data_IF_238952587556
#
_entry.id   IF_238952587556
#
_cell.length_a   1.000
_cell.length_b   1.000
_cell.length_c   1.000
_cell.angle_alpha   90.00
_cell.angle_beta   90.00
_cell.angle_gamma   90.00
#
_symmetry.space_group_name_H-M   'P 1'
#
loop_
_entity.id
_entity.type
_entity.pdbx_description
1 polymer ?
#
# COMPACT_ATOMS: atom_id res chain seq x y z
N UNK A 1 16.45 -46.60 9.93
CA UNK A 1 15.10 -46.17 8.89
C UNK A 1 15.31 -44.31 8.36
N UNK A 2 15.44 -44.45 6.94
CA UNK A 2 15.61 -43.01 6.02
C UNK A 2 14.79 -42.36 6.97
N UNK A 3 14.70 -41.00 7.54
CA UNK A 3 14.07 -40.19 7.37
C UNK A 3 13.01 -39.65 5.89
N UNK A 4 11.98 -40.28 5.82
CA UNK A 4 11.78 -39.45 4.34
C UNK A 4 11.21 -37.81 3.95
N UNK A 5 10.99 -37.71 3.13
CA UNK A 5 10.51 -35.79 2.59
C UNK A 5 9.40 -35.81 3.80
N UNK A 6 8.65 -36.74 3.51
CA UNK A 6 7.58 -36.53 3.86
C UNK A 6 7.26 -36.49 5.69
N UNK A 7 8.40 -36.68 5.92
CA UNK A 7 8.24 -36.30 7.92
C UNK A 7 8.46 -34.92 8.26
N UNK A 8 9.03 -34.09 6.88
CA UNK A 8 9.68 -32.68 6.76
C UNK A 8 8.11 -31.91 6.73
N UNK A 9 7.46 -32.48 5.77
CA UNK A 9 6.17 -31.76 5.15
C UNK A 9 5.74 -30.56 6.43
N UNK A 10 5.23 -31.21 7.18
CA UNK A 10 4.54 -30.60 8.45
C UNK A 10 5.32 -29.28 9.00
N UNK A 11 6.25 -29.77 9.10
CA UNK A 11 7.44 -28.73 9.75
C UNK A 11 7.75 -27.40 8.41
N UNK A 12 8.00 -27.77 7.13
CA UNK A 12 8.05 -26.62 6.06
C UNK A 12 6.46 -26.05 5.95
N UNK A 13 5.40 -26.79 5.80
CA UNK A 13 4.13 -25.72 6.30
C UNK A 13 3.96 -24.84 7.01
N UNK A 14 4.39 -25.14 8.48
CA UNK A 14 4.24 -24.05 9.43
C UNK A 14 5.01 -23.25 8.68
N UNK A 15 6.34 -23.55 8.57
CA UNK A 15 7.42 -21.81 7.89
C UNK A 15 6.78 -21.30 7.70
N UNK A 16 6.38 -21.85 6.36
CA UNK A 16 5.73 -21.30 5.14
C UNK A 16 4.68 -20.52 5.69
N UNK A 17 3.68 -21.27 6.67
CA UNK A 17 2.50 -20.32 7.13
C UNK A 17 2.97 -18.87 7.66
N UNK A 18 3.86 -19.36 8.65
CA UNK A 18 4.71 -18.01 9.51
C UNK A 18 5.52 -17.26 8.58
N UNK A 19 5.95 -17.20 7.39
CA UNK A 19 6.54 -16.69 6.03
C UNK A 19 5.65 -15.90 5.27
N UNK A 20 4.49 -16.59 5.14
CA UNK A 20 3.01 -15.60 4.30
C UNK A 20 2.59 -14.81 5.65
N UNK A 21 2.37 -14.94 6.83
CA UNK A 21 1.74 -14.13 7.77
C UNK A 21 2.36 -12.69 7.75
N UNK A 22 3.87 -12.86 8.61
CA UNK A 22 4.94 -12.26 8.29
C UNK A 22 4.69 -10.97 7.27
N UNK A 23 4.73 -11.69 5.98
CA UNK A 23 4.39 -10.79 4.78
C UNK A 23 3.39 -10.02 4.78
N UNK A 24 2.29 -10.86 4.74
CA UNK A 24 1.31 -10.10 4.96
C UNK A 24 1.01 -9.01 5.64
N UNK A 25 1.26 -9.19 7.05
CA UNK A 25 1.51 -7.83 8.07
C UNK A 25 2.30 -7.02 7.70
N UNK A 26 3.57 -7.32 6.92
CA UNK A 26 4.47 -6.20 6.43
C UNK A 26 3.97 -5.46 5.16
N UNK A 27 3.28 -6.15 3.98
CA UNK A 27 2.86 -5.25 3.42
C UNK A 27 1.08 -4.73 3.47
N UNK A 28 0.61 -5.04 4.83
CA UNK A 28 -0.75 -4.15 5.51
C UNK A 28 -0.35 -3.13 6.10
N UNK A 29 1.16 -2.87 6.89
CA UNK A 29 1.84 -2.15 7.27
C UNK A 29 2.35 -1.29 6.76
N UNK A 30 2.64 -1.38 5.49
CA UNK A 30 3.67 -0.82 4.75
C UNK A 30 2.88 -0.62 3.51
N UNK A 31 1.59 -0.53 3.86
CA UNK A 31 0.64 -0.15 2.32
C UNK A 31 0.75 0.99 2.58
N UNK A 32 0.90 1.85 1.46
CA UNK A 32 1.44 3.41 1.39
C UNK A 32 0.19 4.12 1.75
N UNK A 33 -0.78 4.61 2.88
CA UNK A 33 -1.80 5.15 2.99
C UNK A 33 -2.26 5.25 1.73
N UNK A 34 -3.68 5.44 1.15
CA UNK A 34 -4.28 5.67 -0.48
C UNK A 34 -3.76 7.34 -0.14
N UNK A 35 -3.39 6.99 -1.12
CA UNK A 35 -2.94 8.73 -1.89
C UNK A 35 -4.05 9.38 -1.97
N UNK A 36 -3.93 10.72 -0.83
CA UNK A 36 -5.53 11.28 -1.10
C UNK A 36 -5.38 12.29 -2.10
N UNK A 37 -6.64 12.49 -2.05
CA UNK A 37 -6.65 13.89 -2.76
C UNK A 37 -5.53 14.89 -3.29
N UNK A 38 -5.17 15.55 -1.58
CA UNK A 38 -4.40 16.33 -1.19
C UNK A 38 -2.84 16.06 -1.41
N UNK A 39 -2.31 14.77 -1.48
CA UNK A 39 -1.05 14.47 -1.40
C UNK A 39 -1.10 14.30 -3.02
N UNK A 40 -2.51 13.75 -4.03
CA UNK A 40 -1.88 13.85 -5.48
C UNK A 40 -1.76 15.17 -5.90
N UNK A 41 -2.40 16.18 -5.52
CA UNK A 41 -2.26 17.73 -6.13
C UNK A 41 -1.27 18.24 -5.50
N UNK A 42 -0.97 17.70 -4.16
CA UNK A 42 0.38 18.69 -3.70
C UNK A 42 1.59 18.36 -4.66
N UNK A 43 1.67 16.72 -5.18
CA UNK A 43 2.60 16.21 -6.09
C UNK A 43 3.05 16.64 -7.49
N UNK A 44 1.63 16.92 -8.27
CA UNK A 44 1.26 17.91 -9.38
C UNK A 44 1.01 18.88 -9.29
N UNK A 45 1.10 19.96 -8.10
CA UNK A 45 1.52 21.32 -8.04
C UNK A 45 3.31 21.50 -7.70
N UNK A 46 3.79 20.56 -7.39
CA UNK A 46 5.30 20.95 -6.79
C UNK A 46 6.30 20.61 -8.40
N UNK A 47 5.69 20.11 -9.35
CA UNK A 47 5.53 20.59 -10.87
C UNK A 47 5.17 21.71 -11.29
N UNK A 48 5.75 22.62 -11.44
CA UNK A 48 5.51 23.76 -11.89
C UNK A 48 4.63 24.02 -13.38
N UNK A 49 3.16 23.75 -13.32
CA UNK A 49 2.47 23.53 -14.20
C UNK A 49 1.35 24.67 -14.61
N UNK A 50 1.35 24.62 -15.69
CA UNK A 50 -0.01 25.99 -15.84
C UNK A 50 -1.13 25.74 -15.53
N UNK A 51 -2.16 26.58 -15.89
CA UNK A 51 -3.60 26.52 -15.43
C UNK A 51 -4.09 25.34 -15.99
N UNK A 52 -3.84 25.13 -17.32
CA UNK A 52 -4.66 24.32 -17.91
C UNK A 52 -4.14 22.60 -17.70
N UNK A 53 -2.99 22.66 -16.96
CA UNK A 53 -2.69 21.48 -16.57
C UNK A 53 -3.21 21.43 -14.70
N UNK A 54 -3.42 22.24 -14.17
CA UNK A 54 -4.13 22.20 -12.81
C UNK A 54 -5.64 21.88 -12.99
N UNK A 55 -6.18 22.24 -14.01
CA UNK A 55 -7.63 21.46 -14.52
C UNK A 55 -7.34 19.67 -14.80
N UNK A 56 -6.06 19.31 -15.53
CA UNK A 56 -6.26 17.82 -15.90
C UNK A 56 -5.72 17.37 -14.63
N UNK A 57 -4.90 18.19 -13.91
CA UNK A 57 -4.60 17.06 -12.78
C UNK A 57 -5.54 17.45 -11.34
N UNK A 58 -6.09 18.12 -11.19
CA UNK A 58 -7.48 17.91 -10.62
C UNK A 58 -9.09 16.75 -10.93
N UNK A 59 -8.72 16.82 -12.83
CA UNK A 59 -9.46 15.60 -12.79
C UNK A 59 -8.91 14.38 -12.59
N UNK A 60 -7.50 13.92 -12.40
CA UNK A 60 -6.81 13.00 -12.53
C UNK A 60 -6.77 12.75 -10.77
N UNK A 61 -7.01 13.80 -10.38
CA UNK A 61 -7.35 13.50 -8.57
C UNK A 61 -8.23 13.36 -8.04
N UNK A 62 -9.08 13.30 -8.81
CA UNK A 62 -11.09 13.59 -8.53
C UNK A 62 -11.11 11.76 -8.09
N UNK A 63 -10.62 11.31 -9.01
CA UNK A 63 -11.04 9.63 -8.31
C UNK A 63 -10.60 9.30 -7.10
N UNK A 64 -9.49 10.36 -6.57
CA UNK A 64 -8.94 9.77 -5.02
C UNK A 64 -9.73 10.03 -3.83
N UNK A 65 -9.39 9.39 -2.77
CA UNK A 65 -10.42 9.63 -1.62
C UNK A 65 -10.14 10.62 -1.22
N UNK A 66 -10.93 11.76 -0.67
CA UNK A 66 -10.29 12.57 -0.01
C UNK A 66 -10.13 12.51 1.22
N UNK A 67 -8.84 13.03 1.62
CA UNK A 67 -8.44 13.00 2.93
C UNK A 67 -8.94 12.97 4.51
N UNK A 68 -9.30 12.47 5.27
CA UNK A 68 -9.92 12.23 5.84
C UNK A 68 -9.09 13.20 6.86
N UNK A 69 -10.10 14.54 7.08
CA UNK A 69 -9.79 15.32 8.53
C UNK A 69 -9.29 14.68 9.52
N UNK A 70 -8.10 13.99 10.28
CA UNK A 70 -7.97 14.11 11.16
C UNK A 70 -7.77 15.13 12.19
N UNK A 71 -9.49 15.17 11.92
CA UNK A 71 -9.70 16.07 13.74
C UNK A 71 -9.50 14.89 14.43
N UNK A 72 -8.49 15.22 15.22
CA UNK A 72 -8.21 16.49 16.06
C UNK A 72 -8.53 15.94 17.80
N UNK A 73 -8.08 15.47 18.77
CA UNK A 73 -7.60 15.59 20.16
C UNK A 73 -8.07 16.34 20.86
#
# INVERSE_FOLDING_TARGET
MPRSLTDYLPWIAIVLAVVVAAVYFDTRSTAPAPETYESCIARLTAADQGDADKALNRSICAGKPKAAKVGGS
#
